data_IF_843655619974
#
_entry.id   IF_843655619974
#
_cell.length_a   1.000
_cell.length_b   1.000
_cell.length_c   1.000
_cell.angle_alpha   90.00
_cell.angle_beta   90.00
_cell.angle_gamma   90.00
#
_symmetry.space_group_name_H-M   'P 1'
#
loop_
_entity.id
_entity.type
_entity.pdbx_description
1 polymer ?
#
# COMPACT_ATOMS: atom_id res chain seq x y z
N UNK A 1 -19.88 -2.84 2.52
CA UNK A 1 -19.46 -2.71 0.77
C UNK A 1 -20.19 -2.51 -0.09
N UNK A 2 -21.20 -3.35 0.23
CA UNK A 2 -22.50 -3.74 -1.59
C UNK A 2 -23.54 -2.36 -0.81
N UNK A 3 -23.38 -1.81 -0.48
CA UNK A 3 -24.66 -0.55 -0.58
C UNK A 3 -23.71 0.83 -0.19
N UNK A 4 -22.44 1.07 -0.56
CA UNK A 4 -21.70 2.91 -0.92
C UNK A 4 -21.24 2.97 -2.20
N UNK A 5 -21.99 3.72 -2.97
CA UNK A 5 -21.28 4.14 -4.04
C UNK A 5 -20.38 5.04 -4.92
N UNK A 6 -20.28 5.35 -3.52
CA UNK A 6 -18.87 6.26 -3.45
C UNK A 6 -17.68 5.72 -2.84
N UNK A 7 -17.28 4.15 -2.67
CA UNK A 7 -16.41 3.71 -2.49
C UNK A 7 -16.78 2.59 -3.80
N UNK A 8 -15.46 2.46 -5.05
CA UNK A 8 -14.87 1.72 -5.59
C UNK A 8 -13.28 1.09 -4.82
N UNK A 9 -13.28 -0.50 -5.29
CA UNK A 9 -12.17 -1.20 -4.77
C UNK A 9 -11.61 -2.21 -6.48
N UNK A 10 -10.43 -1.80 -6.69
CA UNK A 10 -9.91 -2.42 -7.40
C UNK A 10 -8.65 -3.47 -6.56
N UNK A 11 -8.46 -4.56 -7.23
CA UNK A 11 -7.24 -5.57 -6.99
C UNK A 11 -6.98 -5.90 -8.11
N UNK A 12 -5.67 -5.97 -8.32
CA UNK A 12 -4.54 -6.31 -9.31
C UNK A 12 -4.11 -7.88 -9.36
N UNK A 13 -4.42 -8.22 -8.42
CA UNK A 13 -4.12 -10.16 -7.90
C UNK A 13 -2.52 -10.18 -8.03
N UNK A 14 -1.79 -8.46 -7.87
CA UNK A 14 0.25 -9.28 -8.29
C UNK A 14 0.60 -9.90 -6.85
N UNK A 15 1.87 -10.52 -7.12
CA UNK A 15 2.28 -11.47 -6.23
C UNK A 15 2.99 -10.77 -4.84
N UNK A 16 2.53 -11.30 -3.67
CA UNK A 16 3.82 -11.10 -2.56
C UNK A 16 4.93 -11.11 -3.10
N UNK A 17 5.82 -10.15 -2.68
CA UNK A 17 7.50 -9.48 -2.85
C UNK A 17 7.62 -10.44 -1.68
N UNK A 18 7.68 -10.97 -0.76
CA UNK A 18 8.03 -11.07 0.90
C UNK A 18 9.06 -9.78 1.39
N UNK A 19 8.99 -9.66 2.46
CA UNK A 19 9.47 -7.98 3.18
C UNK A 19 10.69 -7.59 2.54
N UNK A 20 11.77 -8.51 1.71
CA UNK A 20 12.87 -7.63 1.23
C UNK A 20 12.59 -7.75 -0.50
N UNK A 21 11.85 -8.57 -1.25
CA UNK A 21 11.53 -8.14 -2.36
C UNK A 21 11.69 -9.80 -3.02
N UNK A 22 12.76 -10.85 -2.12
CA UNK A 22 12.83 -12.26 -2.82
C UNK A 22 12.04 -12.57 -3.33
N UNK A 23 10.11 -12.53 -2.96
CA UNK A 23 9.37 -13.10 -3.81
C UNK A 23 9.28 -14.68 -2.91
N UNK A 24 8.03 -15.49 -3.23
CA UNK A 24 7.83 -16.59 -2.64
C UNK A 24 8.04 -17.72 -3.91
N UNK A 25 8.35 -19.06 -4.01
CA UNK A 25 8.80 -19.83 -4.72
C UNK A 25 7.57 -20.25 -5.28
N UNK A 26 6.24 -20.22 -4.40
CA UNK A 26 4.44 -20.30 -4.97
C UNK A 26 4.22 -19.67 -5.95
N UNK A 27 5.20 -18.46 -6.04
CA UNK A 27 4.58 -17.15 -7.26
C UNK A 27 5.87 -17.33 -8.39
N UNK A 28 6.81 -18.43 -8.33
CA UNK A 28 8.21 -18.10 -8.98
C UNK A 28 8.87 -17.11 -8.83
N UNK A 29 8.83 -16.48 -7.15
CA UNK A 29 9.93 -15.69 -6.62
C UNK A 29 10.21 -14.64 -7.42
N UNK A 30 9.29 -14.31 -7.96
CA UNK A 30 8.64 -12.98 -8.72
C UNK A 30 8.50 -11.82 -7.65
N UNK A 31 8.27 -10.68 -7.84
CA UNK A 31 7.89 -9.24 -6.85
C UNK A 31 8.06 -7.96 -7.33
N UNK A 32 7.19 -7.18 -6.97
CA UNK A 32 7.09 -5.78 -7.53
C UNK A 32 8.33 -5.24 -7.62
N UNK A 33 9.26 -5.32 -6.80
CA UNK A 33 10.59 -5.05 -6.87
C UNK A 33 11.65 -5.46 -7.79
N UNK A 34 11.26 -6.48 -8.07
CA UNK A 34 11.95 -7.34 -9.25
C UNK A 34 11.65 -6.26 -10.59
N UNK A 35 10.36 -6.87 -10.98
CA UNK A 35 9.63 -6.03 -11.97
C UNK A 35 9.96 -4.42 -11.89
N UNK A 36 10.14 -3.51 -11.27
CA UNK A 36 10.46 -2.22 -11.01
C UNK A 36 11.79 -1.78 -11.35
N UNK A 37 12.53 -2.93 -10.80
CA UNK A 37 14.52 -2.90 -10.65
C UNK A 37 15.00 -3.58 -12.34
N UNK A 38 13.90 -3.73 -13.67
CA UNK A 38 14.02 -4.55 -14.21
C UNK A 38 14.59 -6.11 -14.57
N UNK A 39 14.73 -6.56 -13.12
CA UNK A 39 15.15 -7.96 -13.23
C UNK A 39 14.20 -9.17 -13.90
N UNK A 40 12.91 -8.56 -13.92
CA UNK A 40 12.33 -9.51 -14.56
C UNK A 40 11.68 -8.24 -15.30
N UNK A 41 11.26 -8.96 -16.22
CA UNK A 41 10.07 -8.31 -17.50
C UNK A 41 9.16 -8.18 -17.89
N UNK A 42 8.39 -9.38 -16.55
CA UNK A 42 6.71 -9.37 -16.50
C UNK A 42 6.73 -10.01 -15.48
N UNK A 43 5.49 -9.50 -14.88
CA UNK A 43 5.05 -10.32 -13.62
C UNK A 43 3.56 -10.50 -13.84
N UNK A 44 3.41 -11.78 -13.53
CA UNK A 44 2.22 -12.96 -13.74
C UNK A 44 1.30 -12.04 -12.41
N UNK A 45 -0.10 -11.95 -12.56
CA UNK A 45 -1.02 -11.99 -11.51
C UNK A 45 -1.53 -13.42 -10.67
N UNK A 46 -1.54 -13.50 -9.38
CA UNK A 46 -1.36 -14.70 -8.33
C UNK A 46 -2.87 -16.00 -9.14
N UNK A 47 -3.47 -15.32 -10.04
CA UNK A 47 -4.83 -16.20 -10.80
C UNK A 47 -4.10 -16.71 -12.07
N UNK A 48 -3.13 -16.02 -12.43
CA UNK A 48 -2.62 -16.08 -13.71
C UNK A 48 -3.30 -15.57 -14.93
N UNK A 49 -4.55 -14.88 -14.69
CA UNK A 49 -5.14 -14.09 -16.09
C UNK A 49 -4.46 -13.21 -16.50
N UNK A 50 -3.83 -11.67 -15.87
CA UNK A 50 -3.00 -11.21 -16.62
C UNK A 50 -1.59 -11.16 -16.06
N UNK A 51 -0.88 -10.40 -17.08
CA UNK A 51 0.24 -10.42 -17.06
C UNK A 51 1.01 -8.90 -16.99
N UNK A 52 1.91 -7.95 -15.67
CA UNK A 52 2.25 -6.74 -16.48
C UNK A 52 3.80 -6.78 -16.78
N UNK A 53 4.01 -5.96 -17.44
CA UNK A 53 5.54 -5.15 -17.28
C UNK A 53 5.21 -3.90 -16.64
N UNK A 54 6.95 -2.93 -16.37
CA UNK A 54 6.63 -1.81 -15.81
C UNK A 54 5.63 -0.69 -16.44
N UNK A 55 5.67 -0.64 -17.58
CA UNK A 55 4.97 0.17 -18.72
C UNK A 55 3.41 0.20 -18.54
N UNK A 56 3.16 -1.21 -18.40
CA UNK A 56 1.28 -1.82 -18.42
C UNK A 56 0.81 -1.50 -17.01
N UNK A 57 1.74 -1.59 -15.91
CA UNK A 57 1.52 -1.68 -14.74
C UNK A 57 1.06 -0.18 -14.05
N UNK A 58 2.34 1.03 -14.54
CA UNK A 58 1.74 2.54 -14.83
C UNK A 58 0.80 2.56 -15.28
N UNK A 59 0.24 2.21 -17.07
CA UNK A 59 -0.78 2.75 -17.42
C UNK A 59 -2.20 2.14 -17.09
N UNK A 60 -2.09 1.16 -16.23
CA UNK A 60 -3.16 0.56 -15.81
C UNK A 60 -3.53 1.53 -14.22
N UNK A 61 -2.65 1.80 -13.62
CA UNK A 61 -2.84 2.84 -12.40
C UNK A 61 -3.15 4.35 -13.19
N UNK A 62 -2.75 4.48 -13.97
CA UNK A 62 -2.71 5.85 -15.33
C UNK A 62 -4.33 5.97 -15.31
N UNK A 63 -4.74 4.74 -16.06
CA UNK A 63 -6.13 4.63 -16.42
C UNK A 63 -7.00 4.73 -15.60
N UNK A 64 -7.13 4.55 -13.62
CA UNK A 64 -8.13 5.00 -13.03
C UNK A 64 -7.84 6.01 -12.54
N UNK A 65 -6.86 6.19 -12.90
CA UNK A 65 -6.68 7.77 -12.19
C UNK A 65 -7.84 8.39 -13.27
N UNK A 66 -7.35 8.21 -14.68
CA UNK A 66 -8.07 9.15 -15.70
C UNK A 66 -9.86 8.38 -15.30
N UNK A 67 -10.09 7.72 -15.19
CA UNK A 67 -11.19 6.79 -14.62
C UNK A 67 -12.23 8.02 -13.66
N UNK A 68 -11.47 7.62 -12.70
CA UNK A 68 -11.93 8.67 -11.11
C UNK A 68 -11.52 9.57 -11.11
N UNK A 69 -10.32 10.53 -11.94
CA UNK A 69 -10.29 11.92 -11.94
C UNK A 69 -10.22 12.55 -10.38
N UNK A 70 -8.59 12.08 -9.82
CA UNK A 70 -8.53 12.45 -8.19
C UNK A 70 -8.07 13.51 -8.22
N UNK A 71 -8.90 14.28 -7.28
CA UNK A 71 -8.04 15.03 -6.50
C UNK A 71 -6.81 15.07 -5.76
N UNK A 72 -6.61 14.10 -4.95
CA UNK A 72 -6.07 13.03 -4.10
C UNK A 72 -5.31 12.39 -3.92
N UNK A 73 -4.09 11.80 -4.41
CA UNK A 73 -3.71 10.39 -4.22
C UNK A 73 -2.75 9.99 -3.56
N UNK A 74 -3.69 8.92 -2.40
CA UNK A 74 -2.49 8.54 -1.04
C UNK A 74 -1.66 7.33 -1.00
N UNK A 75 -0.61 7.32 -0.67
CA UNK A 75 0.23 5.92 -1.04
C UNK A 75 1.05 5.88 0.28
N UNK A 76 1.92 4.60 0.25
CA UNK A 76 2.62 4.27 1.31
C UNK A 76 3.68 5.10 0.79
N UNK A 77 5.17 4.95 0.98
CA UNK A 77 6.09 5.58 1.06
C UNK A 77 6.57 5.36 -0.27
N UNK A 78 7.15 6.34 -1.20
CA UNK A 78 7.87 6.06 -2.29
C UNK A 78 9.39 6.74 -2.71
N UNK A 79 9.74 7.47 -1.42
CA UNK A 79 10.82 7.93 -1.22
C UNK A 79 12.30 7.15 -0.45
N UNK A 80 11.69 6.62 0.69
CA UNK A 80 12.80 5.83 1.93
C UNK A 80 11.91 4.09 1.70
N UNK A 81 12.86 3.41 1.89
CA UNK A 81 12.26 2.53 1.33
C UNK A 81 13.32 0.80 2.65
N UNK A 82 14.27 1.43 3.72
CA UNK A 82 14.78 0.94 5.05
C UNK A 82 13.57 0.55 5.55
N UNK A 83 13.91 -0.98 6.65
CA UNK A 83 13.06 -1.17 7.11
C UNK A 83 11.83 -1.91 7.19
N UNK A 84 11.07 -1.26 5.76
CA UNK A 84 9.72 -1.54 5.33
C UNK A 84 9.66 -2.31 4.39
N UNK A 85 8.26 -2.97 4.50
CA UNK A 85 7.51 -4.46 3.68
C UNK A 85 8.42 -3.51 1.85
N UNK A 86 8.63 -4.48 0.96
CA UNK A 86 9.47 -4.06 -0.50
C UNK A 86 7.96 -3.98 -0.88
N UNK A 87 7.07 -4.13 -0.70
CA UNK A 87 5.89 -4.10 -1.62
C UNK A 87 5.19 -2.44 -1.62
N UNK A 88 5.10 -2.23 -0.45
CA UNK A 88 4.91 -0.94 0.42
C UNK A 88 5.74 0.20 -0.57
N UNK A 89 6.56 -0.16 -0.46
CA UNK A 89 7.81 0.86 -1.22
C UNK A 89 7.86 1.09 -2.85
N UNK A 90 7.39 -0.08 -3.00
CA UNK A 90 7.29 -0.51 -4.65
C UNK A 90 6.20 -0.15 -5.55
N UNK A 91 5.15 -1.08 -4.18
CA UNK A 91 3.72 -0.05 -4.95
C UNK A 91 3.78 1.22 -4.68
N UNK A 92 4.08 2.16 -3.91
CA UNK A 92 4.23 3.42 -3.81
C UNK A 92 5.21 4.25 -5.31
N UNK A 93 5.82 3.58 -5.44
CA UNK A 93 6.94 3.91 -6.64
C UNK A 93 6.15 3.75 -7.75
N UNK A 94 5.31 2.80 -8.25
CA UNK A 94 4.53 2.77 -9.48
C UNK A 94 3.26 3.97 -9.66
N UNK A 95 2.51 3.94 -8.13
CA UNK A 95 1.47 4.48 -7.81
C UNK A 95 2.17 6.32 -8.17
N UNK A 96 3.17 6.63 -7.48
CA UNK A 96 3.98 7.81 -8.14
C UNK A 96 4.16 8.52 -9.87
N UNK A 97 4.58 7.08 -10.22
CA UNK A 97 5.05 7.32 -11.47
C UNK A 97 3.59 7.52 -12.51
N UNK A 98 2.51 6.60 -12.07
CA UNK A 98 1.33 7.10 -12.81
C UNK A 98 0.13 8.21 -12.40
N UNK A 99 0.39 8.26 -11.25
CA UNK A 99 0.68 10.21 -11.00
C UNK A 99 1.11 11.45 -11.92
N UNK A 100 2.61 10.87 -11.88
CA UNK A 100 3.59 11.58 -12.96
C UNK A 100 2.60 11.73 -14.16
N UNK A 101 2.53 10.20 -14.75
CA UNK A 101 1.97 10.73 -16.27
C UNK A 101 0.46 10.97 -16.57
N UNK A 102 -0.08 10.87 -15.21
CA UNK A 102 -1.50 11.39 -15.35
C UNK A 102 -1.92 12.83 -15.16
N UNK A 103 -0.58 13.65 -14.79
CA UNK A 103 -0.41 14.96 -14.88
C UNK A 103 -1.63 16.09 -14.94
N UNK A 104 -2.56 15.70 -14.28
CA UNK A 104 -3.77 16.73 -14.44
C UNK A 104 -4.23 17.67 -12.94
N UNK A 105 -2.75 17.79 -12.28
CA UNK A 105 -2.75 18.81 -11.18
C UNK A 105 -3.08 17.51 -9.65
N UNK A 106 -3.27 16.60 -9.99
CA UNK A 106 -3.49 15.91 -8.42
C UNK A 106 -2.15 15.96 -7.80
N UNK A 107 -3.07 16.33 -6.47
CA UNK A 107 -1.89 16.30 -5.00
C UNK A 107 -1.33 14.46 -5.13
N UNK A 108 -0.17 14.24 -4.99
CA UNK A 108 0.33 13.20 -4.47
C UNK A 108 0.61 13.11 -2.82
N UNK A 109 0.77 12.00 -2.41
CA UNK A 109 0.63 12.59 -0.80
C UNK A 109 1.37 11.06 -0.72
N UNK A 110 2.31 10.71 0.07
CA UNK A 110 3.05 9.78 0.27
C UNK A 110 3.03 9.48 2.16
N UNK A 111 2.82 8.18 2.92
CA UNK A 111 2.85 7.98 4.03
C UNK A 111 4.07 7.47 4.42
N UNK A 112 4.86 7.39 5.59
CA UNK A 112 5.89 6.77 6.17
C UNK A 112 5.52 4.98 6.47
N UNK A 113 6.20 4.26 6.13
CA UNK A 113 5.61 2.89 6.92
C UNK A 113 6.19 2.42 7.92
N UNK A 114 6.83 1.36 8.49
CA UNK A 114 6.95 0.38 9.40
C UNK A 114 7.86 1.54 9.94
N UNK A 115 9.29 1.84 9.28
CA UNK A 115 10.00 3.14 10.49
C UNK A 115 9.14 4.36 11.38
N UNK A 116 8.05 4.45 11.00
CA UNK A 116 7.11 5.62 12.00
C UNK A 116 7.40 5.41 13.31
N UNK A 117 7.41 4.24 13.95
CA UNK A 117 7.92 4.39 14.72
C UNK A 117 9.14 4.72 15.97
N UNK A 118 10.11 4.92 14.98
CA UNK A 118 11.13 5.68 15.48
C UNK A 118 10.98 7.52 15.80
N UNK A 119 9.60 7.45 15.32
CA UNK A 119 9.45 9.22 15.57
C UNK A 119 8.52 9.09 16.50
N UNK A 120 8.40 10.46 17.29
CA UNK A 120 7.21 10.78 18.25
C UNK A 120 5.89 10.90 18.10
N UNK A 121 5.09 10.28 18.79
CA UNK A 121 3.85 10.09 18.71
C UNK A 121 2.98 11.76 18.07
N UNK A 122 1.98 11.65 17.31
CA UNK A 122 1.21 12.78 16.90
C UNK A 122 -0.10 12.64 16.61
N UNK A 123 -0.71 11.29 16.53
CA UNK A 123 -2.45 11.26 16.02
C UNK A 123 -2.77 11.00 17.93
N UNK A 124 -3.96 11.53 18.09
CA UNK A 124 -3.95 11.88 19.73
C UNK A 124 -5.41 11.89 20.09
N UNK A 125 -6.14 11.54 20.81
CA UNK A 125 -7.50 11.84 21.09
C UNK A 125 -8.45 11.47 20.48
N UNK A 126 -9.48 12.06 19.81
CA UNK A 126 -10.59 11.53 18.67
C UNK A 126 -9.94 10.96 17.07
N UNK A 127 -9.48 11.74 16.98
CA UNK A 127 -8.75 11.23 16.01
C UNK A 127 -7.55 9.88 15.69
N UNK A 128 -7.30 9.45 17.21
CA UNK A 128 -6.30 8.26 17.76
C UNK A 128 -7.57 7.03 17.98
N UNK A 129 -8.75 7.61 18.23
CA UNK A 129 -10.17 7.12 18.43
C UNK A 129 -10.72 6.50 17.04
N UNK A 130 -10.30 6.95 16.18
CA UNK A 130 -11.45 7.26 14.47
C UNK A 130 -10.50 6.16 13.86
N UNK A 131 -8.84 6.68 13.81
CA UNK A 131 -8.38 4.88 13.22
C UNK A 131 -7.83 4.05 13.79
N UNK A 132 -8.11 3.59 15.07
CA UNK A 132 -8.45 2.37 15.88
C UNK A 132 -9.51 1.81 15.62
N UNK A 133 -10.53 2.11 15.56
CA UNK A 133 -12.06 2.15 15.09
C UNK A 133 -11.91 1.69 13.92
N UNK A 134 -11.44 2.11 12.72
CA UNK A 134 -10.97 1.60 10.97
C UNK A 134 -10.25 0.41 11.30
N UNK A 135 -9.48 0.34 11.83
CA UNK A 135 -8.34 -0.89 11.97
C UNK A 135 -8.68 -2.00 12.73
N UNK A 136 -9.20 -1.56 14.00
CA UNK A 136 -9.84 -2.70 14.24
C UNK A 136 -11.60 -3.59 13.67
N UNK A 137 -12.05 -2.25 12.42
CA UNK A 137 -13.01 -3.27 11.62
C UNK A 137 -12.63 -4.09 11.10
N UNK A 138 -11.63 -3.81 10.65
CA UNK A 138 -9.98 -4.73 9.54
C UNK A 138 -9.86 -5.87 10.52
N UNK A 139 -9.33 -5.82 11.28
CA UNK A 139 -8.81 -6.94 12.40
C UNK A 139 -10.10 -7.71 12.59
N UNK A 140 -11.12 -7.38 13.13
CA UNK A 140 -12.10 -9.07 13.14
C UNK A 140 -12.23 -9.94 11.56
N UNK A 141 -11.26 -9.23 10.83
CA UNK A 141 -11.12 -10.04 9.56
C UNK A 141 -9.89 -11.20 9.48
N UNK A 142 -8.97 -10.85 10.06
CA UNK A 142 -7.59 -10.98 10.06
C UNK A 142 -6.78 -11.57 11.42
N UNK A 143 -6.99 -12.50 11.48
CA UNK A 143 -6.20 -13.61 12.27
C UNK A 143 -4.81 -13.24 13.11
N UNK A 144 -3.98 -12.33 11.87
CA UNK A 144 -2.59 -12.26 12.04
C UNK A 144 -2.78 -10.73 12.82
N UNK A 145 -3.44 -9.88 13.10
CA UNK A 145 -3.41 -8.82 13.64
C UNK A 145 -4.50 -8.96 14.80
N UNK A 146 -5.03 -7.37 15.28
CA UNK A 146 -5.44 -7.43 16.31
C UNK A 146 -6.57 -6.72 16.39
N UNK A 147 -7.50 -6.76 16.71
CA UNK A 147 -9.62 -6.07 16.74
C UNK A 147 -10.24 -5.33 17.65
N UNK A 148 -9.03 -5.01 19.02
CA UNK A 148 -9.31 -4.17 19.61
C UNK A 148 -8.18 -3.55 20.66
N UNK A 149 -8.45 -2.65 21.40
CA UNK A 149 -7.38 -1.98 22.06
C UNK A 149 -6.59 -3.23 22.97
N UNK A 150 -7.44 -4.00 23.87
CA UNK A 150 -6.96 -5.28 24.67
C UNK A 150 -5.85 -6.02 24.01
N UNK A 151 -6.54 -6.68 22.54
CA UNK A 151 -5.84 -7.00 21.37
C UNK A 151 -4.71 -6.43 21.22
N UNK A 152 -4.42 -5.24 21.04
CA UNK A 152 -3.36 -4.59 20.52
C UNK A 152 -2.04 -3.86 21.42
N UNK A 153 -2.33 -3.99 22.36
CA UNK A 153 -1.74 -3.00 23.77
C UNK A 153 -0.73 -3.53 23.73
N UNK A 154 0.09 -4.92 23.42
CA UNK A 154 1.24 -5.04 23.09
C UNK A 154 2.04 -5.19 21.79
N UNK A 155 1.11 -5.08 20.69
CA UNK A 155 1.11 -5.39 19.26
C UNK A 155 2.31 -3.90 19.00
N UNK A 156 2.88 -4.01 17.63
CA UNK A 156 3.76 -3.13 16.99
C UNK A 156 2.39 -1.67 16.41
N UNK A 157 1.17 -2.90 15.85
CA UNK A 157 0.35 -2.02 15.52
C UNK A 157 -0.31 -0.89 16.34
N UNK A 158 -0.01 -0.89 17.80
CA UNK A 158 -0.76 -0.02 18.42
C UNK A 158 0.80 1.26 18.24
N UNK A 159 1.73 1.05 18.53
CA UNK A 159 2.36 2.42 17.99
C UNK A 159 2.68 2.71 16.48
N UNK A 160 2.18 2.29 15.58
CA UNK A 160 1.62 2.36 14.27
C UNK A 160 0.98 3.46 14.37
N UNK A 161 -0.37 2.80 15.16
CA UNK A 161 -1.76 3.70 15.34
C UNK A 161 -1.66 5.12 16.02
N UNK A 162 -0.80 5.29 16.72
CA UNK A 162 -0.42 6.48 17.50
C UNK A 162 0.41 7.65 16.54
N UNK A 163 0.89 7.14 15.13
CA UNK A 163 1.68 7.88 14.82
C UNK A 163 1.19 7.91 13.23
N UNK A 164 1.67 9.28 11.96
CA UNK A 164 1.53 9.77 10.68
C UNK A 164 2.55 10.25 10.42
N UNK A 165 3.47 10.15 9.31
CA UNK A 165 3.84 11.14 9.23
C UNK A 165 4.00 11.07 7.46
N UNK A 166 4.40 12.10 6.80
CA UNK A 166 4.24 11.86 5.37
C UNK A 166 5.82 12.38 4.54
N UNK A 167 5.70 12.28 3.64
CA UNK A 167 6.84 11.63 2.66
C UNK A 167 7.19 12.88 1.70
#
# INVERSE_FOLDING_TARGET
>A
MNDDPNISLAFLHLPDGNLDGSGFPATGTTSLVKLWNGQIQKLDTVDGLTKYTNESLVETLTDLMRKFEPEQVKTQDYIQGGGDHSDHHTGAKFAREAARVYDAGVKLTGYLGYPVVELPENVQGSELEVKQAAFYKYGMHDAHTCDSQETCKDRVEAQWLARQYTV
#
